data_IF_033528961357
#
_entry.id   IF_033528961357
#
_cell.length_a   1.000
_cell.length_b   1.000
_cell.length_c   1.000
_cell.angle_alpha   90.00
_cell.angle_beta   90.00
_cell.angle_gamma   90.00
#
_symmetry.space_group_name_H-M   'P 1'
#
loop_
_entity.id
_entity.type
_entity.pdbx_description
1 polymer ?
#
# COMPACT_ATOMS: atom_id res chain seq x y z
N UNK A 1 10.06 -10.89 16.24
CA UNK A 1 9.96 -9.57 16.08
C UNK A 1 10.82 -8.65 16.30
N UNK A 2 11.11 -7.41 15.32
CA UNK A 2 12.16 -6.16 15.55
C UNK A 2 11.09 -5.29 14.83
N UNK A 3 11.22 -4.60 15.80
CA UNK A 3 10.90 -2.88 15.45
C UNK A 3 11.84 -1.63 15.18
N UNK A 4 12.20 -1.13 13.84
CA UNK A 4 12.59 0.11 13.16
C UNK A 4 11.90 1.10 13.37
N UNK A 5 12.25 2.33 13.94
CA UNK A 5 11.65 3.43 13.78
C UNK A 5 12.14 4.36 12.49
N UNK A 6 11.27 4.73 11.35
CA UNK A 6 11.63 5.43 10.68
C UNK A 6 10.37 5.95 10.07
N UNK A 7 10.95 7.74 9.56
CA UNK A 7 10.47 8.47 8.94
C UNK A 7 10.04 8.45 7.35
N UNK A 8 8.97 7.63 6.80
CA UNK A 8 8.79 6.91 5.32
C UNK A 8 8.81 8.41 4.75
N UNK A 9 8.45 9.76 5.52
CA UNK A 9 9.13 11.14 4.30
C UNK A 9 10.44 11.25 3.72
N UNK A 10 11.33 10.80 4.49
CA UNK A 10 12.57 10.77 4.51
C UNK A 10 13.15 10.20 3.40
N UNK A 11 12.83 10.55 2.13
CA UNK A 11 13.38 10.08 0.45
C UNK A 11 14.49 9.56 0.02
N UNK A 12 15.44 10.30 0.48
CA UNK A 12 17.18 10.41 0.51
C UNK A 12 17.24 9.29 1.15
N UNK A 13 16.67 8.74 2.86
CA UNK A 13 17.31 7.67 3.17
C UNK A 13 16.70 6.31 3.67
N UNK A 14 15.65 6.09 2.59
CA UNK A 14 14.92 4.80 2.25
C UNK A 14 15.89 4.16 1.64
N UNK A 15 17.10 3.97 1.13
CA UNK A 15 18.01 2.86 0.60
C UNK A 15 18.01 2.17 1.61
N UNK A 16 19.39 3.48 3.16
CA UNK A 16 19.50 2.95 3.93
C UNK A 16 18.88 1.76 4.81
N UNK A 17 17.71 2.20 5.19
CA UNK A 17 16.57 1.91 6.37
C UNK A 17 16.28 0.74 5.20
N UNK A 18 16.55 0.51 4.15
CA UNK A 18 15.70 -0.99 3.74
C UNK A 18 17.14 -2.04 3.78
N UNK A 19 18.45 -1.50 3.37
CA UNK A 19 19.25 -2.30 3.62
C UNK A 19 19.80 -2.27 5.22
N UNK A 20 19.32 -1.26 6.00
CA UNK A 20 19.62 -1.91 7.59
C UNK A 20 18.68 -3.03 8.02
N UNK A 21 17.32 -2.58 7.83
CA UNK A 21 16.48 -3.44 7.84
C UNK A 21 16.40 -5.46 7.02
N UNK A 22 16.99 -5.48 6.26
CA UNK A 22 17.79 -6.14 4.98
C UNK A 22 18.67 -7.33 6.30
N UNK A 23 19.47 -6.35 6.86
CA UNK A 23 20.47 -7.11 7.97
C UNK A 23 19.77 -7.36 9.11
N UNK A 24 18.89 -6.55 9.45
CA UNK A 24 18.25 -6.92 11.13
C UNK A 24 16.86 -8.41 10.76
N UNK A 25 16.99 -8.92 9.25
CA UNK A 25 16.23 -9.69 9.48
C UNK A 25 17.23 -10.49 8.66
N UNK A 26 18.75 -11.06 8.85
CA UNK A 26 19.59 -12.23 8.90
C UNK A 26 20.19 -11.82 7.32
N UNK A 27 19.84 -10.66 6.62
CA UNK A 27 20.94 -10.97 5.30
C UNK A 27 19.51 -11.12 4.43
N UNK A 28 18.70 -11.47 4.39
CA UNK A 28 17.45 -11.43 2.99
C UNK A 28 16.15 -10.75 3.13
N UNK A 29 15.46 -10.09 2.23
CA UNK A 29 14.31 -9.87 2.23
C UNK A 29 13.34 -10.41 1.00
N UNK A 30 12.53 -11.24 1.96
CA UNK A 30 11.88 -12.24 0.72
C UNK A 30 10.46 -11.51 0.65
N UNK A 31 10.11 -10.79 1.80
CA UNK A 31 8.91 -9.66 1.64
C UNK A 31 8.35 -8.45 1.86
N UNK A 32 7.98 -7.69 1.36
CA UNK A 32 7.67 -6.30 2.12
C UNK A 32 6.43 -6.01 1.34
N UNK A 33 5.84 -5.20 2.59
CA UNK A 33 4.08 -5.01 3.13
C UNK A 33 4.31 -3.30 2.71
N UNK A 34 3.82 -2.36 1.87
CA UNK A 34 4.45 -1.17 1.87
C UNK A 34 2.33 -1.02 2.30
N UNK A 35 2.49 -0.25 3.72
CA UNK A 35 0.84 -0.03 4.15
C UNK A 35 1.01 1.74 5.10
N UNK A 36 2.21 2.17 4.99
CA UNK A 36 2.36 3.26 5.71
C UNK A 36 1.71 4.33 4.90
N UNK A 37 0.83 5.88 5.14
CA UNK A 37 -0.34 6.13 4.49
C UNK A 37 -0.87 7.87 5.40
N UNK A 38 -0.89 8.63 4.95
CA UNK A 38 -1.32 10.06 4.81
C UNK A 38 -2.49 10.13 4.64
N UNK A 39 -3.43 11.00 5.02
CA UNK A 39 -4.82 12.05 4.19
C UNK A 39 -4.34 12.98 4.48
N UNK A 40 -4.82 14.18 3.72
CA UNK A 40 -4.80 16.09 3.95
C UNK A 40 -5.91 15.65 2.47
N UNK A 41 -7.21 15.88 3.40
CA UNK A 41 -8.54 15.96 2.69
C UNK A 41 -8.70 17.32 2.49
N UNK A 42 -9.37 18.07 1.35
CA UNK A 42 -9.73 19.45 0.81
C UNK A 42 -10.52 19.14 -0.16
N UNK A 43 -11.40 19.84 -0.40
CA UNK A 43 -12.14 20.31 -1.43
C UNK A 43 -11.04 20.36 -2.84
N UNK A 44 -11.21 20.04 -4.17
CA UNK A 44 -9.95 20.41 -4.91
C UNK A 44 -9.71 21.89 -4.84
N UNK A 45 -10.67 22.81 -5.08
CA UNK A 45 -10.44 24.23 -5.52
C UNK A 45 -10.06 24.60 -3.66
N UNK A 46 -9.10 24.27 -2.57
CA UNK A 46 -9.17 24.73 -1.48
C UNK A 46 -7.71 23.86 -1.00
N UNK A 47 -7.31 22.92 -1.74
CA UNK A 47 -6.17 21.71 -1.58
C UNK A 47 -5.37 22.65 -2.00
N UNK A 48 -4.49 23.10 -1.10
CA UNK A 48 -2.89 23.35 -1.38
C UNK A 48 -1.77 22.65 -2.33
N UNK A 49 -0.77 23.30 -2.82
CA UNK A 49 -0.30 22.62 -3.55
C UNK A 49 0.71 21.97 -2.64
N UNK A 50 1.12 22.12 -1.20
CA UNK A 50 1.88 21.43 -0.22
C UNK A 50 1.15 20.89 0.22
N UNK A 51 -0.26 20.34 0.28
CA UNK A 51 -1.16 19.31 0.83
C UNK A 51 -1.25 17.92 -0.66
N UNK A 52 -1.25 18.62 -1.62
CA UNK A 52 -1.32 17.49 -2.48
C UNK A 52 0.23 17.01 -2.71
N UNK A 53 1.42 17.50 -2.68
CA UNK A 53 3.12 17.02 -2.70
C UNK A 53 3.07 16.35 -1.31
N UNK A 54 2.73 16.58 -0.22
CA UNK A 54 3.35 15.62 0.92
C UNK A 54 2.05 14.41 0.81
N UNK A 55 0.68 14.32 0.44
CA UNK A 55 0.22 13.20 0.21
C UNK A 55 0.45 12.06 -0.80
N UNK A 56 1.42 12.92 -1.95
CA UNK A 56 2.06 12.15 -3.16
C UNK A 56 3.43 11.25 -2.83
N UNK A 57 3.94 12.34 -2.18
CA UNK A 57 5.33 11.97 -1.84
C UNK A 57 5.43 10.92 -0.49
N UNK A 58 4.42 11.06 0.61
CA UNK A 58 4.63 9.92 1.59
C UNK A 58 3.97 8.59 0.90
N UNK A 59 3.30 8.70 0.31
CA UNK A 59 2.07 8.00 -0.35
C UNK A 59 2.72 7.24 -1.20
N UNK A 60 2.92 7.71 -2.78
CA UNK A 60 3.27 7.07 -3.83
C UNK A 60 4.85 6.96 -3.92
N UNK A 61 5.34 8.24 -3.73
CA UNK A 61 6.99 8.50 -3.93
C UNK A 61 7.75 7.40 -3.16
N UNK A 62 7.71 7.53 -1.91
CA UNK A 62 8.24 6.48 -1.11
C UNK A 62 7.75 5.04 -0.93
N UNK A 63 6.61 4.94 -1.32
CA UNK A 63 6.26 3.41 -1.91
C UNK A 63 7.18 2.96 -3.18
N UNK A 64 7.08 3.84 -4.11
CA UNK A 64 8.10 3.42 -5.33
C UNK A 64 9.75 3.35 -4.83
N UNK A 65 10.27 4.15 -3.76
CA UNK A 65 11.66 4.02 -3.32
C UNK A 65 12.00 2.87 -2.44
N UNK A 66 10.74 2.56 -1.66
CA UNK A 66 10.47 1.06 -0.65
C UNK A 66 10.52 0.23 -1.63
N UNK A 67 9.86 0.00 -2.45
CA UNK A 67 10.02 -1.23 -3.58
C UNK A 67 11.14 -1.43 -4.65
N UNK A 68 11.68 -0.23 -5.06
CA UNK A 68 12.81 -0.42 -5.82
C UNK A 68 14.07 -0.78 -5.19
N UNK A 69 13.90 -0.02 -3.78
CA UNK A 69 15.28 -0.83 -2.80
C UNK A 69 14.75 -2.19 -2.25
N UNK A 70 13.69 -2.60 -2.28
CA UNK A 70 13.57 -4.01 -1.70
C UNK A 70 13.79 -4.91 -3.46
N UNK A 71 13.33 -4.65 -4.40
CA UNK A 71 13.46 -5.13 -5.72
C UNK A 71 15.48 -5.31 -6.04
N UNK A 72 16.09 -4.34 -5.72
CA UNK A 72 17.94 -4.74 -5.50
C UNK A 72 17.96 -5.75 -4.66
N UNK A 73 17.29 -6.04 -3.23
CA UNK A 73 17.87 -7.28 -2.41
C UNK A 73 17.28 -8.58 -3.11
N UNK A 74 15.75 -8.27 -3.55
CA UNK A 74 15.14 -9.65 -4.33
C UNK A 74 16.00 -9.68 -5.22
N UNK A 75 16.46 -9.09 -5.83
CA UNK A 75 17.32 -9.72 -7.37
C UNK A 75 18.58 -10.70 -6.88
N UNK A 76 19.22 -10.42 -5.39
CA UNK A 76 20.14 -11.12 -5.32
C UNK A 76 19.74 -12.37 -4.57
N UNK A 77 18.87 -12.58 -4.11
CA UNK A 77 18.16 -13.41 -3.80
C UNK A 77 17.49 -14.30 -4.40
N UNK A 78 17.03 -14.02 -6.21
CA UNK A 78 16.69 -14.42 -7.19
C UNK A 78 15.08 -15.06 -6.56
N UNK A 79 13.97 -14.33 -5.73
CA UNK A 79 12.77 -13.90 -5.30
C UNK A 79 12.61 -12.93 -4.27
N UNK A 80 11.22 -12.48 -4.71
CA UNK A 80 10.75 -11.81 -3.36
C UNK A 80 8.92 -11.70 -4.08
N UNK A 81 8.36 -10.89 -3.19
CA UNK A 81 6.97 -10.55 -2.87
C UNK A 81 6.73 -9.16 -2.23
N UNK A 82 6.02 -8.38 -3.16
CA UNK A 82 5.64 -7.01 -2.66
C UNK A 82 4.54 -7.12 -2.57
N UNK A 83 3.91 -6.46 -1.92
CA UNK A 83 2.36 -6.16 -1.12
C UNK A 83 2.27 -4.55 -0.61
N UNK A 84 1.80 -3.77 -2.11
CA UNK A 84 1.54 -2.60 -2.02
C UNK A 84 -0.27 -2.25 -1.15
N UNK A 85 -0.60 -1.66 -0.17
CA UNK A 85 -2.00 -1.37 0.36
C UNK A 85 -2.23 -0.28 -0.46
N UNK A 86 -3.58 -0.37 -1.41
CA UNK A 86 -4.10 0.76 -1.89
C UNK A 86 -5.39 0.88 -1.53
N UNK A 87 -6.18 1.39 -1.96
CA UNK A 87 -7.88 1.46 -1.94
C UNK A 87 -8.67 1.27 -2.77
N UNK A 88 -9.92 1.11 -2.26
CA UNK A 88 -11.02 1.13 -3.04
C UNK A 88 -11.50 2.57 -4.15
N UNK A 89 -10.46 3.33 -2.97
CA UNK A 89 -11.04 4.91 -3.51
C UNK A 89 -9.75 5.32 -5.07
N UNK A 90 -9.01 4.83 -4.81
CA UNK A 90 -7.89 4.44 -6.06
C UNK A 90 -8.74 4.40 -7.38
N UNK A 91 -9.78 3.73 -7.53
CA UNK A 91 -10.49 3.10 -8.04
C UNK A 91 -12.06 3.66 -8.44
N UNK A 92 -12.57 4.84 -7.94
CA UNK A 92 -13.60 4.87 -7.11
C UNK A 92 -13.78 6.44 -7.26
N UNK A 93 -13.01 7.32 -6.60
CA UNK A 93 -12.44 8.39 -6.40
C UNK A 93 -13.21 8.44 -4.69
N UNK A 94 -12.71 9.94 -4.56
CA UNK A 94 -13.67 10.58 -3.27
C UNK A 94 -13.80 11.56 -2.80
N UNK A 95 -14.50 12.51 -2.60
CA UNK A 95 -14.70 13.99 -2.34
C UNK A 95 -14.00 14.27 -1.23
N UNK A 96 -13.35 15.23 -1.50
CA UNK A 96 -12.36 15.49 -0.76
C UNK A 96 -10.88 14.98 -0.79
N UNK A 97 -10.59 14.25 -1.50
CA UNK A 97 -9.30 13.53 -1.65
C UNK A 97 -8.63 13.09 -2.76
N UNK A 98 -9.13 14.10 -3.87
CA UNK A 98 -8.23 14.11 -5.18
C UNK A 98 -6.48 14.11 -4.77
N UNK A 99 -5.68 13.96 -4.17
CA UNK A 99 -3.99 14.04 -3.89
C UNK A 99 -4.13 12.33 -3.59
N UNK A 100 -5.17 11.99 -2.42
CA UNK A 100 -4.89 10.61 -1.82
C UNK A 100 -5.50 9.53 -2.89
N UNK A 101 -6.56 9.65 -3.54
CA UNK A 101 -7.31 8.91 -4.42
C UNK A 101 -6.06 8.73 -5.62
N UNK A 102 -5.27 9.98 -6.26
CA UNK A 102 -4.34 10.17 -7.38
C UNK A 102 -2.99 9.13 -6.92
N UNK A 103 -2.85 9.39 -5.44
CA UNK A 103 -1.68 8.26 -4.95
C UNK A 103 -2.11 7.04 -4.76
N UNK A 104 -3.19 6.41 -4.57
CA UNK A 104 -3.28 5.43 -4.51
C UNK A 104 -3.85 4.30 -6.03
N UNK A 105 -4.22 5.40 -6.85
CA UNK A 105 -4.33 5.05 -7.81
C UNK A 105 -2.90 4.84 -8.77
N UNK A 106 -2.31 5.70 -8.60
CA UNK A 106 -0.76 5.84 -9.38
C UNK A 106 0.63 4.15 -8.18
N UNK A 107 -0.35 4.21 -7.41
CA UNK A 107 0.45 2.99 -6.94
C UNK A 107 0.01 1.49 -7.70
N UNK A 108 -1.18 1.28 -8.05
CA UNK A 108 -2.00 0.34 -8.51
C UNK A 108 -1.16 0.05 -9.96
N UNK A 109 -1.18 1.27 -10.26
CA UNK A 109 -0.63 1.31 -11.91
C UNK A 109 1.24 1.36 -11.65
N UNK A 110 1.91 1.95 -11.13
CA UNK A 110 3.26 1.78 -10.93
C UNK A 110 3.32 0.27 -10.46
N UNK A 111 2.66 -0.75 -9.81
CA UNK A 111 2.71 -1.72 -9.32
C UNK A 111 2.84 -2.97 -10.27
N UNK A 112 2.01 -2.68 -11.28
CA UNK A 112 1.55 -2.99 -13.04
C UNK A 112 2.51 -2.98 -13.64
N UNK A 113 3.43 -1.81 -13.71
CA UNK A 113 4.60 -1.59 -14.42
C UNK A 113 5.84 -2.51 -13.92
N UNK A 114 5.97 -2.21 -12.35
CA UNK A 114 7.04 -3.35 -11.73
C UNK A 114 6.76 -4.29 -11.71
N UNK A 115 5.51 -5.06 -11.80
CA UNK A 115 5.50 -6.57 -12.19
C UNK A 115 5.86 -6.98 -13.46
N UNK A 116 5.51 -6.40 -14.67
CA UNK A 116 5.82 -6.96 -16.43
C UNK A 116 7.79 -6.92 -16.10
N UNK A 117 8.75 -5.78 -15.33
CA UNK A 117 9.79 -5.78 -15.20
C UNK A 117 10.47 -6.73 -14.69
N UNK A 118 9.86 -7.57 -13.58
CA UNK A 118 10.63 -8.42 -12.61
C UNK A 118 10.10 -9.57 -12.36
N UNK A 119 8.57 -9.92 -13.91
CA UNK A 119 8.30 -11.63 -13.09
C UNK A 119 9.38 -12.43 -14.04
N UNK A 120 9.73 -11.92 -14.75
CA UNK A 120 10.85 -13.11 -15.00
C UNK A 120 11.81 -13.49 -14.31
N UNK A 121 12.47 -12.75 -13.14
CA UNK A 121 13.23 -12.44 -11.85
C UNK A 121 12.56 -13.70 -10.70
N UNK A 122 11.36 -13.77 -11.01
CA UNK A 122 10.42 -14.64 -9.84
C UNK A 122 10.24 -13.31 -8.60
N UNK A 123 10.15 -12.33 -8.89
CA UNK A 123 9.65 -10.97 -7.59
C UNK A 123 8.30 -10.59 -8.92
N UNK A 124 7.28 -11.23 -7.53
CA UNK A 124 5.69 -10.96 -7.67
C UNK A 124 5.34 -9.84 -7.14
N UNK A 125 4.23 -8.46 -7.79
CA UNK A 125 4.40 -7.54 -6.83
C UNK A 125 2.92 -7.22 -7.16
N UNK A 126 2.12 -7.04 -6.38
CA UNK A 126 0.49 -7.28 -6.64
C UNK A 126 0.07 -5.80 -5.09
N UNK A 127 -1.18 -5.46 -5.20
CA UNK A 127 -1.78 -4.73 -4.53
C UNK A 127 -2.95 -5.46 -3.72
N UNK A 128 -3.27 -4.86 -3.00
CA UNK A 128 -4.74 -5.33 -1.81
C UNK A 128 -5.59 -3.41 -2.00
N UNK A 129 -6.93 -3.64 -1.97
CA UNK A 129 -7.60 -2.77 -2.40
C UNK A 129 -8.34 -2.64 -1.35
N UNK A 130 -8.64 -2.46 -0.18
CA UNK A 130 -8.99 -2.07 0.66
C UNK A 130 -10.59 -1.51 0.80
N UNK A 131 -11.54 -1.95 0.93
CA UNK A 131 -12.77 -1.30 0.96
C UNK A 131 -12.67 -0.23 2.41
N UNK A 132 -13.91 -0.22 3.01
CA UNK A 132 -13.94 -0.01 4.60
C UNK A 132 -13.91 -0.76 5.55
N UNK A 133 -12.57 -0.28 6.00
CA UNK A 133 -12.59 -1.36 7.48
C UNK A 133 -12.33 -1.01 8.71
N UNK A 134 -12.54 -1.44 9.27
CA UNK A 134 -12.21 -0.99 10.97
C UNK A 134 -11.78 -0.65 11.61
N UNK A 135 -11.14 0.46 11.48
CA UNK A 135 -10.38 1.03 12.00
C UNK A 135 -10.20 2.35 12.95
N UNK A 136 -9.06 2.67 13.57
CA UNK A 136 -9.40 4.18 14.90
C UNK A 136 -9.85 5.14 13.57
N UNK A 137 -9.62 5.33 12.25
CA UNK A 137 -10.23 6.28 11.42
C UNK A 137 -11.46 6.08 11.26
N UNK A 138 -11.76 5.05 11.38
CA UNK A 138 -13.63 4.70 11.26
C UNK A 138 -14.06 4.70 11.83
N UNK A 139 -13.31 4.75 13.29
CA UNK A 139 -13.96 4.29 14.89
C UNK A 139 -14.96 6.07 15.09
N UNK A 140 -14.27 6.82 14.67
CA UNK A 140 -14.33 8.64 14.79
C UNK A 140 -15.44 8.75 13.78
N UNK A 141 -16.00 8.25 13.24
CA UNK A 141 -17.55 8.38 12.03
C UNK A 141 -18.72 8.25 12.52
N UNK A 142 -19.45 9.04 12.53
CA UNK A 142 -20.89 9.22 13.05
C UNK A 142 -21.76 7.83 12.69
N UNK A 143 -22.61 7.68 13.53
CA UNK A 143 -22.86 6.17 13.41
C UNK A 143 -24.21 6.62 12.15
N UNK A 144 -24.96 7.62 11.61
CA UNK A 144 -25.54 7.79 10.89
C UNK A 144 -24.61 7.65 9.55
N UNK A 145 -23.40 8.08 9.25
CA UNK A 145 -22.02 7.74 8.38
C UNK A 145 -21.58 6.63 7.97
N UNK A 146 -21.89 5.92 9.27
CA UNK A 146 -21.37 4.13 8.87
C UNK A 146 -22.52 3.17 8.80
N UNK A 147 -23.58 3.69 9.08
CA UNK A 147 -24.94 2.99 8.47
C UNK A 147 -25.03 3.26 6.98
N UNK A 148 -25.09 4.47 6.64
CA UNK A 148 -24.93 4.44 5.38
C UNK A 148 -23.63 4.01 4.36
N UNK A 149 -22.49 3.67 5.25
CA UNK A 149 -21.57 2.80 4.39
C UNK A 149 -21.94 1.32 4.49
N UNK A 150 -22.57 1.23 5.33
CA UNK A 150 -22.83 -0.42 5.81
C UNK A 150 -23.46 -0.83 5.00
N UNK A 151 -24.85 -0.15 5.07
CA UNK A 151 -25.70 -0.33 3.59
C UNK A 151 -25.76 -0.74 2.16
N UNK A 152 -24.33 -0.42 1.81
CA UNK A 152 -23.63 0.19 0.34
C UNK A 152 -23.02 -1.18 0.34
N UNK A 153 -22.29 -2.12 1.46
CA UNK A 153 -21.79 -3.06 1.52
C UNK A 153 -22.49 -4.32 1.49
N UNK A 154 -22.20 -5.18 -0.37
CA UNK A 154 -22.89 -6.66 0.59
C UNK A 154 -22.84 -7.05 1.17
N UNK A 155 -22.02 -7.31 2.30
CA UNK A 155 -21.99 -8.31 3.26
C UNK A 155 -22.63 -7.68 4.58
N UNK A 156 -22.96 -6.61 4.22
CA UNK A 156 -23.92 -5.77 5.44
C UNK A 156 -22.62 -5.66 6.66
N UNK A 157 -21.46 -5.18 6.62
CA UNK A 157 -20.24 -5.07 7.74
C UNK A 157 -19.35 -4.34 6.87
N UNK A 158 -18.85 -3.72 8.30
CA UNK A 158 -17.26 -3.30 7.64
C UNK A 158 -16.34 -4.57 7.75
N UNK A 159 -15.42 -4.59 6.95
CA UNK A 159 -14.32 -4.91 7.01
C UNK A 159 -13.09 -5.38 8.08
N UNK A 160 -12.71 -6.33 8.79
CA UNK A 160 -12.43 -6.05 10.38
C UNK A 160 -10.19 -6.30 9.37
N UNK A 161 -9.56 -5.50 10.23
CA UNK A 161 -8.06 -5.56 9.61
C UNK A 161 -7.26 -7.05 9.40
N UNK A 162 -7.98 -7.89 10.21
CA UNK A 162 -7.82 -9.07 9.58
C UNK A 162 -8.23 -9.77 8.14
N UNK A 163 -9.30 -9.23 7.81
CA UNK A 163 -9.72 -9.83 6.55
C UNK A 163 -8.62 -9.13 5.41
N UNK A 164 -7.51 -7.69 5.81
CA UNK A 164 -6.51 -7.65 5.18
C UNK A 164 -5.59 -8.04 5.17
N UNK A 165 -4.85 -8.47 6.43
CA UNK A 165 -3.91 -9.48 6.63
C UNK A 165 -3.83 -10.85 6.07
N UNK A 166 -4.91 -11.44 5.75
CA UNK A 166 -5.25 -12.26 5.39
C UNK A 166 -4.90 -13.03 3.97
N UNK A 167 -5.33 -11.46 3.30
CA UNK A 167 -4.46 -11.31 1.75
C UNK A 167 -3.81 -10.79 1.77
N UNK A 168 -2.92 -10.42 2.72
CA UNK A 168 -1.65 -9.96 2.47
C UNK A 168 -0.21 -11.34 2.81
N UNK A 169 -1.37 -12.15 3.78
CA UNK A 169 -0.29 -13.61 4.05
C UNK A 169 -0.77 -14.50 2.82
N UNK A 170 -1.64 -14.47 2.06
CA UNK A 170 -1.53 -15.14 1.03
C UNK A 170 -0.62 -14.65 -0.36
N UNK A 171 -1.15 -13.25 -0.76
CA UNK A 171 -0.33 -12.55 -1.85
C UNK A 171 1.31 -12.96 -1.53
N UNK A 172 1.69 -13.10 -0.02
CA UNK A 172 3.31 -13.34 0.40
C UNK A 172 3.60 -15.04 0.11
N UNK A 173 2.66 -15.79 0.23
CA UNK A 173 2.68 -17.03 0.43
C UNK A 173 3.15 -17.54 -0.91
N UNK A 174 3.75 -18.61 -0.89
CA UNK A 174 3.90 -19.74 -2.42
C UNK A 174 2.67 -20.13 -3.36
N UNK A 175 1.12 -19.90 -2.36
CA UNK A 175 0.14 -20.09 -3.45
C UNK A 175 -0.06 -19.31 -4.28
N UNK A 176 0.30 -17.49 -3.86
CA UNK A 176 0.62 -16.63 -5.02
C UNK A 176 1.59 -16.42 -6.66
N UNK A 177 2.12 -17.64 -6.13
CA UNK A 177 3.41 -17.21 -7.14
C UNK A 177 2.83 -17.39 -8.85
N UNK A 178 1.47 -17.53 -9.44
CA UNK A 178 1.33 -17.10 -10.50
C UNK A 178 1.01 -15.83 -10.58
N UNK A 179 0.52 -15.22 -9.23
CA UNK A 179 -0.16 -14.25 -9.18
C UNK A 179 0.66 -12.84 -9.19
N UNK A 180 0.85 -12.13 -10.31
CA UNK A 180 1.66 -10.73 -10.50
C UNK A 180 0.83 -9.81 -11.60
N UNK A 181 1.35 -8.71 -10.70
CA UNK A 181 0.64 -7.31 -11.12
C UNK A 181 -1.39 -6.84 -11.25
N UNK A 182 -1.43 -7.97 -10.21
CA UNK A 182 -3.29 -7.55 -9.90
C UNK A 182 -3.37 -6.83 -8.47
N UNK A 183 -4.51 -6.17 -8.86
CA UNK A 183 -4.92 -5.77 -7.47
C UNK A 183 -6.65 -6.53 -7.26
N UNK A 184 -6.26 -7.09 -5.54
CA UNK A 184 -7.10 -7.65 -4.80
C UNK A 184 -8.00 -6.77 -4.50
N UNK A 185 -9.23 -7.00 -4.71
CA UNK A 185 -10.29 -6.18 -3.46
C UNK A 185 -10.81 -7.08 -2.04
N UNK A 186 -10.63 -6.38 -1.01
CA UNK A 186 -10.88 -6.54 -0.09
C UNK A 186 -12.19 -5.94 1.10
#
# INVERSE_FOLDING_TARGET
IKILKFDISQSDKIEEFVENATQELGGSLDCIVNNAVITQDNLAIRMSLDEWKKVIDVNLTSTFLMSKSAIKKMLKNKSGKIVNITSVVGHTGNLGQANYTASKAGIIAMSKSLAIEYAKKNININCISPGFIKTAMTDKLDDKFKEAIISKIPSARLGEPDDIANAVLFLCSSHSNYINGETLHV
#
